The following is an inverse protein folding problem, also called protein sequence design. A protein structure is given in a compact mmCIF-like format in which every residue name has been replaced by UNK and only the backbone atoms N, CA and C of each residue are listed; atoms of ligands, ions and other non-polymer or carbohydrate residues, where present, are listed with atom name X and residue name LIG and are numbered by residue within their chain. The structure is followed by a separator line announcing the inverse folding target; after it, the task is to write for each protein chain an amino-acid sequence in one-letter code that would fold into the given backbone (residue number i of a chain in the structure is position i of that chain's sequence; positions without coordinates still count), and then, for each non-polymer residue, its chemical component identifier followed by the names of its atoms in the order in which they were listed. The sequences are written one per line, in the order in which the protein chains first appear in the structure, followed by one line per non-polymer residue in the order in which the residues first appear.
data_IF_048423178743
#
_entry.id   IF_048423178743
#
_cell.length_a   1.000
_cell.length_b   1.000
_cell.length_c   1.000
_cell.angle_alpha   90.00
_cell.angle_beta   90.00
_cell.angle_gamma   90.00
#
_symmetry.space_group_name_H-M   'P 1'
#
loop_
_entity.id
_entity.type
_entity.pdbx_description
1 polymer ?
#
# COMPACT_ATOMS: atom_id res chain seq x y z
N UNK A 1 5.91 28.00 7.78
CA UNK A 1 5.04 27.94 6.83
C UNK A 1 5.09 26.34 7.33
N UNK A 2 4.10 26.08 8.67
CA UNK A 2 3.67 24.14 8.55
C UNK A 2 2.76 24.28 7.49
N UNK A 3 2.94 23.30 7.36
CA UNK A 3 2.29 22.29 6.79
C UNK A 3 1.46 21.24 7.52
N UNK A 4 -0.13 21.82 7.59
CA UNK A 4 -0.93 21.58 8.85
C UNK A 4 -1.79 20.17 7.73
N UNK A 5 -1.32 18.61 8.05
CA UNK A 5 -2.05 17.58 7.51
C UNK A 5 -2.96 17.26 8.61
N UNK A 6 -4.29 17.39 8.67
CA UNK A 6 -5.15 16.95 9.08
C UNK A 6 -5.23 14.69 8.78
N UNK A 7 -6.06 14.64 9.64
CA UNK A 7 -6.09 13.12 9.08
C UNK A 7 -7.20 13.21 8.10
N UNK A 8 -6.74 12.32 7.69
CA UNK A 8 -7.95 11.70 6.29
C UNK A 8 -9.10 10.58 6.72
N UNK A 9 -9.68 10.99 6.54
CA UNK A 9 -11.38 9.92 7.39
C UNK A 9 -12.17 9.87 6.05
N UNK A 10 -12.91 8.67 6.16
CA UNK A 10 -14.33 8.47 5.61
C UNK A 10 -14.13 8.82 3.79
N UNK A 11 -12.99 8.33 3.24
CA UNK A 11 -12.98 8.97 2.14
C UNK A 11 -13.67 7.22 1.09
N UNK A 12 -14.89 7.61 0.55
CA UNK A 12 -15.06 6.82 -0.62
C UNK A 12 -14.86 7.24 -1.84
N UNK A 13 -14.03 6.07 -2.76
CA UNK A 13 -13.66 6.08 -4.14
C UNK A 13 -14.60 4.69 -4.98
N UNK A 14 -15.55 5.05 -5.55
CA UNK A 14 -16.16 4.07 -6.31
C UNK A 14 -16.19 4.38 -8.13
N UNK A 15 -16.59 3.34 -8.56
CA UNK A 15 -16.69 2.95 -10.13
C UNK A 15 -15.77 3.90 -11.07
N UNK A 16 -14.63 3.55 -10.55
CA UNK A 16 -13.46 4.41 -11.15
C UNK A 16 -12.34 3.44 -11.95
N UNK A 17 -11.87 4.12 -13.07
CA UNK A 17 -10.99 3.63 -13.85
C UNK A 17 -10.05 4.65 -13.39
N UNK A 18 -8.76 3.98 -13.27
CA UNK A 18 -7.24 4.55 -13.33
C UNK A 18 -6.75 4.03 -14.11
N UNK A 19 -5.60 4.86 -14.38
CA UNK A 19 -4.39 4.28 -15.13
C UNK A 19 -3.32 5.42 -14.89
N UNK A 20 -2.06 4.75 -14.84
CA UNK A 20 -0.85 5.47 -14.36
C UNK A 20 0.45 4.92 -15.81
N UNK A 21 0.94 5.67 -15.93
CA UNK A 21 2.34 5.80 -17.08
C UNK A 21 3.18 5.34 -16.27
N UNK A 22 3.72 6.12 -14.59
CA UNK A 22 4.89 6.29 -13.84
C UNK A 22 4.87 5.63 -12.49
N UNK A 23 3.19 5.77 -12.04
CA UNK A 23 3.47 5.51 -10.11
C UNK A 23 2.74 4.29 -10.35
N UNK A 24 2.20 4.15 -9.05
CA UNK A 24 0.93 3.78 -8.23
C UNK A 24 -0.15 3.73 -9.14
N UNK A 25 -1.27 2.92 -9.33
CA UNK A 25 -2.57 3.18 -9.64
C UNK A 25 -3.22 4.09 -8.74
N UNK A 26 -3.45 3.26 -7.38
CA UNK A 26 -3.77 3.36 -6.21
C UNK A 26 -3.34 3.60 -5.41
N UNK A 27 -2.79 4.73 -4.57
CA UNK A 27 -2.21 4.52 -3.36
C UNK A 27 -2.84 5.34 -2.01
N UNK A 28 -2.10 4.81 -1.31
CA UNK A 28 -2.42 4.97 0.35
C UNK A 28 -1.49 5.00 1.32
N UNK A 29 -1.44 6.58 2.08
CA UNK A 29 -0.42 6.15 3.14
C UNK A 29 1.34 6.80 3.02
N UNK A 30 1.73 7.21 1.98
CA UNK A 30 3.30 7.82 1.96
C UNK A 30 3.21 8.66 2.47
N UNK A 31 2.27 9.30 2.65
CA UNK A 31 2.50 11.06 3.32
C UNK A 31 1.72 10.63 4.86
N UNK A 32 1.33 9.94 5.19
CA UNK A 32 0.37 9.83 6.24
C UNK A 32 0.80 9.78 7.51
N UNK A 33 2.39 10.41 7.40
CA UNK A 33 3.19 10.50 9.05
C UNK A 33 3.16 11.99 9.16
N UNK A 34 3.43 12.64 8.37
CA UNK A 34 3.57 14.29 8.86
C UNK A 34 2.79 14.70 9.42
N UNK A 35 2.29 14.53 10.46
CA UNK A 35 1.73 15.60 11.15
C UNK A 35 2.42 16.15 12.49
N UNK A 36 2.35 17.54 12.35
CA UNK A 36 3.73 18.14 13.37
C UNK A 36 2.71 18.74 14.94
N UNK A 37 1.28 17.95 14.93
CA UNK A 37 0.50 18.18 15.91
C UNK A 37 -0.68 17.26 16.10
N UNK A 38 -0.42 16.32 16.40
CA UNK A 38 -1.62 15.05 16.69
C UNK A 38 -1.29 13.81 16.21
N UNK A 39 -2.29 13.23 16.31
CA UNK A 39 -2.18 11.72 15.28
C UNK A 39 -2.85 12.16 14.12
N UNK A 40 -1.55 12.16 12.98
CA UNK A 40 -1.81 11.72 11.67
C UNK A 40 -2.29 10.97 11.54
N UNK A 41 -3.18 10.20 10.28
CA UNK A 41 -3.38 9.19 9.93
C UNK A 41 -4.37 9.06 8.34
N UNK A 42 -4.68 7.76 8.20
CA UNK A 42 -5.69 7.72 7.39
C UNK A 42 -6.73 6.41 7.66
N UNK A 43 -7.79 6.65 7.81
CA UNK A 43 -8.49 5.86 8.38
C UNK A 43 -10.04 5.14 7.36
N UNK A 44 -10.49 4.66 8.03
CA UNK A 44 -12.07 4.12 7.12
C UNK A 44 -12.48 4.69 5.95
N UNK A 45 -11.38 4.33 4.76
CA UNK A 45 -11.01 4.57 3.39
C UNK A 45 -11.59 3.45 2.66
N UNK A 46 -12.12 3.50 1.90
CA UNK A 46 -12.82 2.32 0.93
C UNK A 46 -12.48 2.90 -0.35
N UNK A 47 -12.25 1.74 -1.05
CA UNK A 47 -11.88 1.85 -2.69
C UNK A 47 -12.77 0.60 -3.55
N UNK A 48 -13.80 0.93 -3.97
CA UNK A 48 -14.77 -0.39 -4.59
C UNK A 48 -15.34 -0.06 -5.89
N UNK A 49 -15.27 -0.95 -5.98
CA UNK A 49 -15.81 -1.35 -7.88
C UNK A 49 -14.79 -0.55 -8.85
N UNK A 50 -13.81 -0.66 -8.69
CA UNK A 50 -13.00 0.05 -9.49
C UNK A 50 -12.36 -1.21 -10.68
N UNK A 51 -11.57 0.29 -11.90
CA UNK A 51 -10.73 -0.88 -12.44
C UNK A 51 -9.44 -0.39 -12.66
N UNK A 52 -8.25 -0.87 -12.23
CA UNK A 52 -6.88 -0.48 -12.81
C UNK A 52 -6.24 -1.13 -14.12
N UNK A 53 -6.37 -0.40 -14.84
CA UNK A 53 -6.33 -0.57 -16.03
C UNK A 53 -4.35 -0.46 -16.16
N UNK A 54 -3.47 -1.68 -16.91
CA UNK A 54 -2.42 -1.52 -17.16
C UNK A 54 -1.23 -0.32 -16.16
N UNK A 55 -1.08 -1.51 -15.16
CA UNK A 55 -0.12 -1.08 -14.52
C UNK A 55 1.22 -1.17 -15.05
N UNK A 56 2.40 0.15 -15.12
CA UNK A 56 3.13 0.82 -15.81
C UNK A 56 4.50 -0.23 -15.62
N UNK A 57 5.19 -0.18 -16.57
CA UNK A 57 6.52 -1.04 -16.71
C UNK A 57 7.72 0.26 -15.82
N UNK A 58 8.42 -0.16 -15.05
CA UNK A 58 9.25 0.40 -14.51
C UNK A 58 10.18 -0.39 -13.45
N UNK A 59 11.74 -0.17 -13.86
CA UNK A 59 12.65 -0.96 -13.07
C UNK A 59 12.61 -0.34 -11.72
N UNK A 60 11.80 0.18 -10.77
CA UNK A 60 11.94 0.88 -9.45
C UNK A 60 11.03 -0.07 -8.97
N UNK A 61 11.75 -0.52 -7.69
CA UNK A 61 10.61 -0.95 -6.42
C UNK A 61 9.43 -0.04 -6.26
N UNK A 62 8.97 0.30 -6.40
CA UNK A 62 7.74 1.75 -6.48
C UNK A 62 6.86 1.54 -6.84
N UNK A 63 6.19 0.42 -7.81
CA UNK A 63 4.84 0.63 -8.61
C UNK A 63 4.22 -0.76 -8.57
N UNK A 64 3.04 -0.58 -7.99
CA UNK A 64 2.11 -1.28 -7.65
C UNK A 64 0.55 -1.12 -8.40
N UNK A 65 -0.31 -1.65 -8.63
CA UNK A 65 -1.98 -1.30 -8.70
C UNK A 65 -2.43 -1.36 -7.32
N UNK A 66 -2.21 -1.67 -6.83
CA UNK A 66 -2.68 -1.40 -5.34
C UNK A 66 -1.61 -1.37 -4.17
N UNK A 67 -1.68 -0.36 -3.95
CA UNK A 67 -0.68 0.26 -2.52
C UNK A 67 -1.06 0.91 -1.22
N UNK A 68 -0.06 -0.05 -0.19
CA UNK A 68 -0.84 1.05 1.12
C UNK A 68 0.86 1.01 1.67
N UNK A 69 1.42 2.55 2.11
CA UNK A 69 2.25 2.45 2.41
C UNK A 69 3.01 3.42 3.48
N UNK A 70 2.80 2.70 4.43
CA UNK A 70 3.36 4.01 5.53
C UNK A 70 4.92 4.23 5.38
N UNK A 71 5.36 5.32 5.39
CA UNK A 71 6.55 6.04 5.15
C UNK A 71 6.88 7.21 5.75
N UNK A 72 7.75 7.10 6.31
CA UNK A 72 8.23 8.63 6.89
C UNK A 72 8.63 9.26 5.52
N UNK A 73 8.32 10.39 5.80
CA UNK A 73 8.74 11.06 4.51
C UNK A 73 9.44 12.71 5.29
N UNK A 74 10.25 13.13 4.29
CA UNK A 74 10.97 14.40 4.41
C UNK A 74 10.50 15.24 3.43
N UNK A 75 9.69 16.08 4.13
CA UNK A 75 8.98 16.97 2.97
C UNK A 75 9.60 18.44 2.69
N UNK A 76 10.39 18.80 1.91
CA UNK A 76 10.70 19.72 1.61
C UNK A 76 12.13 20.18 2.39
N UNK A 77 12.98 19.23 2.70
CA UNK A 77 14.01 19.23 3.56
C UNK A 77 13.74 19.68 4.86
N UNK A 78 12.22 19.61 5.59
CA UNK A 78 12.19 19.48 7.31
C UNK A 78 12.02 17.60 7.26
N UNK A 79 12.51 17.09 8.32
CA UNK A 79 12.65 15.83 8.67
C UNK A 79 11.73 15.73 9.49
N UNK A 80 10.37 15.19 9.20
CA UNK A 80 9.12 15.16 10.53
C UNK A 80 9.70 13.52 11.31
N UNK A 81 10.44 14.24 12.17
CA UNK A 81 11.10 12.93 13.05
C UNK A 81 10.13 11.95 14.14
N UNK A 82 8.95 12.61 14.05
CA UNK A 82 7.99 12.47 15.62
C UNK A 82 6.90 11.30 15.60
N UNK A 83 6.11 11.63 14.39
CA UNK A 83 5.13 11.43 14.25
C UNK A 83 4.78 10.91 13.05
N UNK A 84 4.16 9.54 12.75
CA UNK A 84 3.58 8.86 11.81
C UNK A 84 2.19 8.38 11.77
N UNK A 85 1.38 8.47 11.29
CA UNK A 85 0.39 8.41 11.36
C UNK A 85 -0.45 6.14 11.00
N UNK A 86 -1.06 6.34 12.15
CA UNK A 86 -1.77 4.93 11.39
C UNK A 86 -2.70 5.20 10.49
N UNK A 87 -2.35 4.10 9.63
CA UNK A 87 -3.10 3.80 8.86
C UNK A 87 -4.14 2.87 9.26
N UNK A 88 -5.49 2.48 9.15
CA UNK A 88 -6.42 1.26 9.67
C UNK A 88 -7.23 1.71 8.56
N UNK A 89 -8.16 0.60 8.69
CA UNK A 89 -9.71 0.23 8.25
C UNK A 89 -9.73 0.57 6.63
N UNK A 90 -8.74 0.21 5.68
CA UNK A 90 -8.78 0.09 4.70
C UNK A 90 -9.20 -1.02 3.51
N UNK A 91 -9.90 -0.45 3.38
CA UNK A 91 -10.72 -2.02 2.06
C UNK A 91 -10.76 -1.38 0.74
N UNK A 92 -9.75 -2.04 -0.20
CA UNK A 92 -9.97 -2.53 -1.56
C UNK A 92 -10.89 -3.61 -2.01
N UNK A 93 -11.75 -3.11 -2.61
CA UNK A 93 -13.00 -3.89 -2.61
C UNK A 93 -13.56 -3.98 -4.47
N UNK A 94 -14.26 -5.29 -4.31
CA UNK A 94 -14.19 -5.23 -6.27
C UNK A 94 -13.57 -4.66 -7.09
N UNK A 95 -12.28 -4.80 -7.07
CA UNK A 95 -11.31 -4.14 -8.01
C UNK A 95 -10.90 -5.23 -9.17
N UNK A 96 -10.62 -4.86 -10.72
CA UNK A 96 -10.16 -5.86 -11.45
C UNK A 96 -8.73 -4.83 -11.58
N UNK A 97 -7.63 -5.55 -11.62
CA UNK A 97 -6.56 -5.02 -12.13
C UNK A 97 -6.45 -5.61 -13.28
N UNK A 98 -6.08 -5.12 -14.28
CA UNK A 98 -6.45 -5.22 -15.48
C UNK A 98 -4.84 -5.25 -16.67
N UNK A 99 -4.24 -6.76 -16.81
CA UNK A 99 -2.80 -6.70 -16.98
C UNK A 99 -1.72 -5.51 -16.09
N UNK A 100 -0.92 -6.12 -16.04
CA UNK A 100 0.61 -5.85 -15.09
C UNK A 100 1.71 -5.73 -16.06
N UNK A 101 2.47 -4.80 -16.14
CA UNK A 101 3.73 -4.55 -17.25
C UNK A 101 4.83 -5.15 -16.62
N UNK A 102 5.77 -5.40 -17.05
CA UNK A 102 6.99 -6.04 -16.65
C UNK A 102 7.73 -4.79 -15.90
N UNK A 103 7.03 -5.41 -14.07
CA UNK A 103 8.87 -4.19 -13.54
C UNK A 103 7.16 -3.53 -12.48
N UNK A 104 5.57 -3.87 -12.58
CA UNK A 104 4.32 -3.61 -11.57
C UNK A 104 4.19 -4.77 -10.87
N UNK A 105 3.73 -4.40 -9.29
CA UNK A 105 3.28 -5.36 -8.05
C UNK A 105 1.86 -5.36 -8.06
N UNK A 106 0.89 -5.98 -8.29
CA UNK A 106 -0.20 -6.22 -8.27
C UNK A 106 -0.73 -5.45 -6.74
N UNK A 107 -0.42 -6.00 -5.67
CA UNK A 107 -0.84 -5.38 -4.44
C UNK A 107 0.55 -5.38 -3.67
N UNK A 108 0.84 -3.95 -3.22
CA UNK A 108 1.87 -3.67 -1.79
C UNK A 108 2.10 -2.87 -0.51
N UNK A 109 2.07 -3.69 0.05
CA UNK A 109 1.83 -3.40 1.13
C UNK A 109 3.09 -3.61 2.33
N UNK A 110 3.51 -1.96 2.44
CA UNK A 110 4.92 -2.10 3.33
C UNK A 110 4.25 -1.04 4.48
N UNK A 111 4.93 -1.54 5.84
CA UNK A 111 4.37 -0.86 6.87
C UNK A 111 6.05 -0.36 7.59
N UNK A 112 6.36 0.75 7.74
CA UNK A 112 7.26 1.60 8.39
C UNK A 112 8.74 1.54 7.47
N UNK A 113 8.09 2.37 6.27
CA UNK A 113 9.51 2.28 4.96
C UNK A 113 10.64 3.00 5.73
N UNK A 114 11.57 3.01 6.03
CA UNK A 114 12.98 3.71 6.94
C UNK A 114 13.10 4.46 6.24
N UNK A 115 13.26 5.89 6.61
CA UNK A 115 14.17 6.80 6.25
C UNK A 115 14.96 6.99 7.09
N UNK A 116 14.80 6.84 8.94
CA UNK A 116 15.17 7.31 9.81
C UNK A 116 15.14 6.16 10.98
N UNK A 117 15.11 6.34 12.17
CA UNK A 117 14.49 5.45 13.46
C UNK A 117 13.10 6.11 13.58
N UNK A 118 12.40 5.02 13.64
CA UNK A 118 10.71 5.17 14.12
C UNK A 118 10.40 5.45 15.48
N UNK A 119 9.78 6.43 15.81
CA UNK A 119 9.33 6.72 17.28
C UNK A 119 7.69 6.15 17.43
N UNK A 120 7.64 5.77 18.42
CA UNK A 120 6.12 5.36 19.04
C UNK A 120 5.54 3.94 17.87
N UNK A 121 4.69 3.45 18.39
CA UNK A 121 4.08 2.34 18.32
C UNK A 121 3.17 2.55 16.60
N UNK A 122 2.63 2.11 16.00
CA UNK A 122 2.24 2.45 14.26
C UNK A 122 1.60 1.43 13.77
N UNK A 123 0.81 1.56 13.22
CA UNK A 123 -0.80 0.81 12.68
C UNK A 123 -1.23 0.51 11.32
N UNK A 124 -0.85 -0.64 10.68
CA UNK A 124 -1.23 -0.78 9.32
C UNK A 124 -2.28 -1.70 9.58
N UNK A 125 -3.53 -1.61 8.87
CA UNK A 125 -4.38 -2.26 8.91
C UNK A 125 -5.57 -2.30 7.10
N UNK A 126 -5.34 -3.41 6.79
CA UNK A 126 -5.78 -3.01 5.06
C UNK A 126 -6.48 -4.84 4.88
N UNK A 127 -7.70 -4.52 4.09
CA UNK A 127 -8.25 -5.73 3.58
C UNK A 127 -8.71 -5.44 2.22
N UNK A 128 -8.50 -6.43 1.33
CA UNK A 128 -8.80 -7.05 0.22
C UNK A 128 -9.55 -7.96 -0.08
N UNK A 129 -10.64 -7.80 -0.70
CA UNK A 129 -11.35 -8.37 -1.13
C UNK A 129 -12.09 -8.43 -2.39
N UNK A 130 -12.56 -9.65 -3.17
CA UNK A 130 -12.93 -9.78 -4.83
C UNK A 130 -12.14 -8.97 -5.35
N UNK A 131 -10.98 -9.17 -5.34
CA UNK A 131 -9.90 -8.74 -6.17
C UNK A 131 -9.22 -9.59 -7.36
N UNK A 132 -9.45 -9.27 -8.48
CA UNK A 132 -9.36 -10.08 -9.50
C UNK A 132 -8.20 -9.40 -9.89
N UNK A 133 -6.83 -10.50 -10.88
CA UNK A 133 -5.72 -9.70 -11.12
C UNK A 133 -5.69 -10.31 -12.50
N UNK A 134 -5.37 -10.26 -13.65
CA UNK A 134 -5.40 -10.48 -15.37
C UNK A 134 -3.75 -10.09 -15.27
N UNK A 135 -2.98 -11.08 -15.85
CA UNK A 135 -1.90 -10.77 -16.11
C UNK A 135 -1.58 -11.60 -17.86
N UNK A 136 -1.65 -10.87 -18.38
CA UNK A 136 -1.26 -11.58 -19.72
C UNK A 136 0.36 -11.72 -20.35
N UNK A 137 1.34 -11.16 -19.31
CA UNK A 137 2.33 -11.21 -19.58
C UNK A 137 3.32 -12.05 -18.54
N UNK A 138 2.98 -12.70 -17.89
CA UNK A 138 3.70 -13.47 -16.94
C UNK A 138 3.94 -12.64 -15.78
N UNK A 139 4.00 -13.26 -14.52
CA UNK A 139 4.17 -12.39 -13.24
C UNK A 139 6.03 -12.44 -13.06
N UNK A 140 6.38 -11.38 -13.34
CA UNK A 140 7.63 -10.97 -13.39
C UNK A 140 8.11 -10.61 -11.47
N UNK A 141 7.20 -9.95 -10.87
CA UNK A 141 7.08 -9.44 -9.49
C UNK A 141 5.28 -9.64 -8.95
N UNK A 142 5.73 -10.59 -7.55
CA UNK A 142 4.56 -11.06 -6.45
C UNK A 142 3.79 -9.71 -6.27
N UNK A 143 3.25 -9.55 -5.57
CA UNK A 143 2.38 -9.19 -4.58
C UNK A 143 3.46 -9.21 -3.32
N UNK A 144 3.62 -8.17 -2.67
CA UNK A 144 4.33 -7.58 -1.77
C UNK A 144 3.49 -7.12 -0.50
N UNK A 145 4.30 -7.85 0.61
CA UNK A 145 3.55 -7.36 2.06
C UNK A 145 5.14 -7.39 3.16
N UNK A 146 5.31 -6.39 3.60
CA UNK A 146 6.17 -6.16 4.55
C UNK A 146 6.03 -5.70 5.63
N UNK A 147 5.92 -6.22 7.51
CA UNK A 147 5.82 -5.84 8.34
C UNK A 147 7.48 -5.60 8.92
N UNK A 148 7.19 -4.44 9.59
CA UNK A 148 8.57 -4.22 10.59
C UNK A 148 8.31 -4.19 12.14
N UNK A 149 9.24 -3.95 13.19
CA UNK A 149 8.80 -3.97 14.03
C UNK A 149 8.43 -2.58 15.01
N UNK A 150 8.31 -1.49 14.01
CA UNK A 150 7.70 -0.44 14.72
C UNK A 150 6.11 -0.86 15.29
N UNK A 151 5.87 -1.98 14.63
CA UNK A 151 3.96 -2.20 15.39
C UNK A 151 3.43 -2.98 14.66
N UNK A 152 1.99 -2.76 15.09
CA UNK A 152 1.43 -3.96 14.19
C UNK A 152 0.70 -3.83 13.04
N UNK A 153 0.72 -4.81 12.21
CA UNK A 153 -0.02 -4.69 10.96
C UNK A 153 -0.99 -5.52 10.94
N UNK A 154 -2.01 -5.72 10.25
CA UNK A 154 -3.10 -6.72 10.10
C UNK A 154 -3.56 -6.29 8.32
N UNK A 155 -2.85 -7.44 7.13
CA UNK A 155 -3.67 -7.60 6.55
C UNK A 155 -4.56 -8.92 5.84
N UNK A 156 -5.82 -8.80 5.18
CA UNK A 156 -6.69 -9.65 4.89
C UNK A 156 -6.82 -9.79 3.61
N UNK A 157 -6.75 -10.93 2.89
CA UNK A 157 -6.68 -11.49 1.10
C UNK A 157 -8.34 -12.13 1.50
N UNK A 158 -8.72 -11.88 0.79
CA UNK A 158 -10.46 -12.34 0.81
C UNK A 158 -10.98 -12.61 -0.70
N UNK A 159 -11.11 -13.83 -0.97
CA UNK A 159 -11.47 -13.88 -2.91
C UNK A 159 -10.28 -13.07 -3.66
N UNK A 160 -9.15 -13.11 -3.25
CA UNK A 160 -7.99 -12.54 -4.38
C UNK A 160 -7.77 -13.62 -5.52
N UNK A 161 -7.59 -13.13 -6.52
CA UNK A 161 -7.13 -14.38 -7.36
C UNK A 161 -5.93 -13.56 -8.55
N UNK A 162 -5.91 -14.54 -8.92
CA UNK A 162 -4.64 -14.31 -10.03
C UNK A 162 -4.36 -15.60 -10.77
N UNK A 163 -5.03 -14.46 -12.29
CA UNK A 163 -5.23 -15.54 -13.48
C UNK A 163 -5.93 -16.15 -12.94
N UNK A 164 -7.11 -16.64 -12.23
CA UNK A 164 -8.24 -17.41 -12.05
C UNK A 164 -7.83 -18.25 -11.00
N UNK A 165 -6.21 -18.30 -10.00
CA UNK A 165 -6.19 -18.54 -9.12
C UNK A 165 -6.52 -18.16 -7.68
N UNK A 166 -6.25 -18.88 -6.70
CA UNK A 166 -6.67 -18.37 -5.41
C UNK A 166 -5.66 -17.95 -4.93
N UNK A 167 -5.43 -17.08 -4.33
CA UNK A 167 -4.23 -16.37 -3.35
C UNK A 167 -4.08 -16.61 -1.92
N UNK A 168 -4.03 -18.05 -1.67
CA UNK A 168 -4.28 -18.41 -0.46
C UNK A 168 -3.38 -18.29 0.94
N UNK A 169 -1.97 -17.99 0.41
CA UNK A 169 -0.84 -18.05 0.94
C UNK A 169 0.58 -17.34 0.77
N UNK A 170 1.36 -17.26 1.39
CA UNK A 170 2.98 -17.02 0.49
C UNK A 170 3.20 -17.65 -0.01
N UNK A 171 3.68 -17.53 -1.52
CA UNK A 171 4.39 -18.56 -2.48
C UNK A 171 4.34 -17.90 -4.13
N UNK A 172 3.91 -18.83 -4.66
CA UNK A 172 3.82 -18.97 -6.24
C UNK A 172 3.12 -17.07 -6.90
N UNK A 173 2.78 -16.36 -5.99
CA UNK A 173 1.42 -14.99 -6.33
C UNK A 173 2.18 -13.56 -5.16
N UNK A 174 2.58 -14.04 -4.38
CA UNK A 174 2.87 -13.24 -2.87
C UNK A 174 3.88 -13.78 -2.12
N UNK A 175 4.83 -12.36 -1.57
CA UNK A 175 5.58 -12.55 -0.66
C UNK A 175 5.58 -12.07 0.59
N UNK A 176 5.85 -12.31 1.87
CA UNK A 176 5.83 -11.69 3.02
C UNK A 176 6.96 -11.78 3.60
N UNK A 177 6.90 -10.38 3.99
CA UNK A 177 8.77 -10.23 4.29
C UNK A 177 8.69 -9.72 6.01
N UNK A 178 9.08 -10.59 7.00
CA UNK A 178 9.36 -9.45 8.39
C UNK A 178 10.61 -9.24 8.78
N UNK A 179 10.56 -7.58 8.74
CA UNK A 179 11.92 -6.88 8.75
C UNK A 179 12.74 -6.92 10.56
N UNK A 180 11.72 -7.51 11.00
CA UNK A 180 12.12 -7.58 12.65
C UNK A 180 13.69 -8.64 12.88
N UNK A 181 14.43 -9.02 11.76
CA UNK A 181 15.66 -9.69 12.07
C UNK A 181 16.49 -8.10 11.66
N UNK A 182 16.40 -7.48 11.39
CA UNK A 182 17.45 -6.56 10.24
C UNK A 182 17.49 -5.51 11.26
N UNK A 183 17.89 -5.42 12.82
CA UNK A 183 18.28 -4.71 13.23
C UNK A 183 20.11 -5.07 13.53
N UNK A 184 20.62 -4.99 12.78
CA UNK A 184 22.13 -4.60 12.95
C UNK A 184 22.63 -3.11 12.33
#
# INVERSE_FOLDING_TARGET
YGVWQTPTEYVNVKDCVVWSDYARAIVVGPEAGACIWGSGGLTDCIFEDCVVLEQPDGSTDYRAALSVVQQQQSIWGVTYDEYNGNINNILFKNILIDDIQSGGRPIWVEQCRPQKEWVGWQWVGVSFENITIRDTKGLRHKSYITSSTCGGMYVSLTNVTYNGEIITSTGKYLDFYNKSGMAT
#
